data_IF_715612873653
#
_entry.id   IF_715612873653
#
_cell.length_a   1.000
_cell.length_b   1.000
_cell.length_c   1.000
_cell.angle_alpha   90.00
_cell.angle_beta   90.00
_cell.angle_gamma   90.00
#
_symmetry.space_group_name_H-M   'P 1'
#
loop_
_entity.id
_entity.type
_entity.pdbx_description
1 polymer ?
#
# COMPACT_ATOMS: atom_id res chain seq x y z
N UNK A 1 25.85 21.45 17.37
CA UNK A 1 24.80 20.50 16.84
C UNK A 1 24.34 21.11 16.50
N UNK A 2 23.40 21.48 16.15
CA UNK A 2 22.27 21.63 15.89
C UNK A 2 20.89 22.66 16.48
N UNK A 3 21.55 24.10 16.15
CA UNK A 3 20.92 25.09 16.92
C UNK A 3 19.89 25.38 16.01
N UNK A 4 19.80 25.20 15.00
CA UNK A 4 19.27 25.18 13.92
C UNK A 4 17.97 24.41 13.32
N UNK A 5 17.78 23.12 14.37
CA UNK A 5 17.01 22.01 14.01
C UNK A 5 15.50 22.60 14.84
N UNK A 6 14.74 22.31 14.46
CA UNK A 6 13.42 23.00 14.71
C UNK A 6 12.91 21.42 15.43
N UNK A 7 12.97 21.22 16.86
CA UNK A 7 12.30 20.26 17.89
C UNK A 7 11.08 20.24 17.67
N UNK A 8 10.06 21.22 17.80
CA UNK A 8 8.86 21.13 17.61
C UNK A 8 8.11 20.68 15.73
N UNK A 9 8.85 20.61 14.70
CA UNK A 9 8.76 20.30 13.44
C UNK A 9 9.30 18.54 13.54
N UNK A 10 10.38 18.28 14.26
CA UNK A 10 10.85 16.78 14.77
C UNK A 10 10.05 16.16 15.11
N UNK A 11 9.28 16.59 15.91
CA UNK A 11 8.54 15.86 16.91
C UNK A 11 6.79 16.07 16.22
N UNK A 12 6.53 16.44 15.53
CA UNK A 12 5.85 16.52 14.84
C UNK A 12 5.58 15.64 13.91
N UNK A 13 6.92 15.19 13.56
CA UNK A 13 6.95 14.27 12.26
C UNK A 13 6.80 13.34 12.56
N UNK A 14 7.60 13.32 13.84
CA UNK A 14 7.89 12.07 14.56
C UNK A 14 6.51 11.23 14.88
N UNK A 15 5.46 11.76 15.81
CA UNK A 15 4.16 11.65 15.65
C UNK A 15 3.54 11.04 15.00
N UNK A 16 3.81 11.75 13.60
CA UNK A 16 2.78 11.43 12.29
C UNK A 16 3.51 10.02 11.75
N UNK A 17 4.63 9.86 12.25
CA UNK A 17 5.47 8.30 11.46
C UNK A 17 4.93 7.34 12.82
N UNK A 18 4.73 7.58 13.78
CA UNK A 18 4.39 6.72 14.67
C UNK A 18 3.03 6.68 14.40
N UNK A 19 2.29 7.36 14.43
CA UNK A 19 0.90 6.85 14.18
C UNK A 19 0.61 5.64 12.97
N UNK A 20 1.34 6.62 11.93
CA UNK A 20 1.44 5.75 10.67
C UNK A 20 1.64 4.11 10.70
N UNK A 21 2.84 4.00 11.63
CA UNK A 21 3.29 2.93 11.88
C UNK A 21 2.43 1.86 12.19
N UNK A 22 1.68 2.72 13.49
CA UNK A 22 0.34 1.99 14.13
C UNK A 22 -0.66 1.35 13.26
N UNK A 23 -1.12 2.74 11.96
CA UNK A 23 -1.91 1.93 11.69
C UNK A 23 -1.47 0.90 10.89
N UNK A 24 -0.64 0.63 10.06
CA UNK A 24 -0.09 -0.39 9.06
C UNK A 24 -0.08 -1.38 9.87
N UNK A 25 0.39 -1.71 10.46
CA UNK A 25 0.48 -2.60 11.67
C UNK A 25 -0.86 -3.61 11.97
N UNK A 26 -2.06 -2.05 12.27
CA UNK A 26 -3.15 -2.79 12.37
C UNK A 26 -4.17 -3.33 10.75
N UNK A 27 -3.10 -3.22 9.94
CA UNK A 27 -3.58 -3.52 8.62
C UNK A 27 -3.02 -4.55 8.37
N UNK A 28 -1.92 -4.82 8.80
CA UNK A 28 -0.96 -6.05 8.41
C UNK A 28 -2.58 -7.41 9.20
N UNK A 29 -2.52 -6.74 10.69
CA UNK A 29 -3.13 -8.04 11.40
C UNK A 29 -4.58 -8.49 10.43
N UNK A 30 -4.95 -6.96 9.79
CA UNK A 30 -6.00 -7.45 9.37
C UNK A 30 -6.64 -8.34 8.15
N UNK A 31 -5.17 -8.29 7.64
CA UNK A 31 -5.06 -8.74 6.22
C UNK A 31 -4.74 -10.40 6.31
N UNK A 32 -3.63 -9.95 7.77
CA UNK A 32 -3.75 -11.58 8.57
C UNK A 32 -4.75 -12.28 8.69
N UNK A 33 -5.49 -11.70 8.96
CA UNK A 33 -7.44 -12.14 9.78
C UNK A 33 -7.86 -13.10 8.55
N UNK A 34 -8.21 -12.10 7.27
CA UNK A 34 -8.58 -12.49 6.07
C UNK A 34 -7.98 -13.76 5.68
N UNK A 35 -6.53 -13.54 5.32
CA UNK A 35 -6.00 -14.98 4.63
C UNK A 35 -6.36 -15.98 5.60
N UNK A 36 -6.22 -15.94 6.79
CA UNK A 36 -6.34 -17.03 7.67
C UNK A 36 -7.94 -17.26 7.61
N UNK A 37 -9.14 -16.26 7.13
CA UNK A 37 -10.10 -17.23 6.98
C UNK A 37 -9.94 -17.46 5.39
N UNK A 38 -9.43 -17.44 4.53
CA UNK A 38 -9.54 -17.76 3.16
C UNK A 38 -8.86 -19.45 3.48
N UNK A 39 -8.37 -19.49 4.18
CA UNK A 39 -7.06 -20.73 4.51
C UNK A 39 -8.36 -21.84 5.22
N UNK A 40 -8.94 -21.41 6.03
CA UNK A 40 -9.84 -22.46 6.87
C UNK A 40 -10.94 -22.76 5.38
N UNK A 41 -11.26 -21.64 4.95
CA UNK A 41 -12.44 -22.16 3.43
C UNK A 41 -11.78 -22.86 2.44
N UNK A 42 -10.32 -22.84 2.47
CA UNK A 42 -9.79 -23.81 1.48
C UNK A 42 -9.27 -23.32 0.06
N UNK A 43 -9.49 -21.77 0.04
CA UNK A 43 -9.48 -21.53 -1.41
C UNK A 43 -7.56 -20.74 -0.81
N UNK A 44 -6.95 -20.69 -0.73
CA UNK A 44 -5.91 -19.83 -0.44
C UNK A 44 -5.45 -19.54 -1.54
N UNK A 45 -4.75 -21.10 -2.07
CA UNK A 45 -3.97 -21.31 -3.38
C UNK A 45 -4.92 -20.21 -4.36
N UNK A 46 -6.22 -20.22 -4.29
CA UNK A 46 -7.12 -19.63 -5.65
C UNK A 46 -7.14 -18.22 -5.48
N UNK A 47 -7.49 -17.65 -4.17
CA UNK A 47 -7.45 -16.60 -4.03
C UNK A 47 -6.16 -15.83 -4.31
N UNK A 48 -5.04 -16.07 -3.83
CA UNK A 48 -3.38 -15.82 -4.27
C UNK A 48 -3.07 -15.47 -5.60
N UNK A 49 -3.77 -16.71 -6.38
CA UNK A 49 -3.95 -16.54 -7.86
C UNK A 49 -4.47 -15.41 -8.50
N UNK A 50 -5.60 -15.22 -7.90
CA UNK A 50 -6.51 -14.44 -8.69
C UNK A 50 -5.93 -12.63 -7.91
N UNK A 51 -5.84 -12.60 -6.56
CA UNK A 51 -5.20 -11.51 -6.31
C UNK A 51 -3.51 -10.52 -7.22
N UNK A 52 -3.16 -11.77 -7.85
CA UNK A 52 -1.71 -11.67 -8.11
C UNK A 52 -2.32 -11.41 -9.31
N UNK A 53 -3.15 -11.76 -10.18
CA UNK A 53 -3.78 -11.22 -11.82
C UNK A 53 -4.43 -9.71 -11.69
N UNK A 54 -5.50 -9.43 -10.03
CA UNK A 54 -5.74 -8.43 -10.28
C UNK A 54 -4.88 -7.28 -9.98
N UNK A 55 -4.33 -7.36 -9.55
CA UNK A 55 -2.60 -6.02 -8.97
C UNK A 55 -1.99 -6.28 -10.45
N UNK A 56 -1.61 -7.63 -11.12
CA UNK A 56 -0.72 -7.23 -12.56
C UNK A 56 -1.49 -6.19 -13.35
N UNK A 57 -3.00 -6.93 -13.48
CA UNK A 57 -3.74 -6.05 -14.32
C UNK A 57 -4.13 -4.13 -14.05
N UNK A 58 -4.36 -4.07 -12.76
CA UNK A 58 -3.80 -2.86 -12.24
C UNK A 58 -2.73 -1.82 -12.43
N UNK A 59 -1.46 -2.77 -12.48
CA UNK A 59 -0.38 -2.19 -12.96
C UNK A 59 -0.09 -1.92 -13.89
N UNK A 60 -0.96 -2.66 -15.12
CA UNK A 60 -0.43 -2.26 -16.27
C UNK A 60 -1.43 -1.12 -16.77
N UNK A 61 -2.88 -1.01 -16.00
CA UNK A 61 -3.30 0.02 -16.51
C UNK A 61 -2.66 0.87 -16.01
N UNK A 62 -2.52 1.47 -15.36
CA UNK A 62 -1.60 2.79 -14.56
C UNK A 62 -0.55 2.97 -15.38
N UNK A 63 0.64 1.77 -15.59
CA UNK A 63 1.45 1.95 -16.79
C UNK A 63 1.18 2.70 -18.06
N UNK A 64 -0.04 1.96 -18.87
CA UNK A 64 -0.35 2.45 -19.74
C UNK A 64 -1.00 4.06 -19.81
N UNK A 65 -1.72 3.65 -18.57
CA UNK A 65 -2.18 5.62 -18.64
C UNK A 65 -1.21 6.20 -18.37
N UNK A 66 -0.37 6.32 -18.00
CA UNK A 66 0.80 7.21 -18.08
C UNK A 66 1.69 7.71 -19.49
N UNK A 67 1.42 6.42 -20.41
CA UNK A 67 1.91 6.38 -21.58
C UNK A 67 1.04 7.18 -22.62
N UNK A 68 0.10 7.00 -22.29
CA UNK A 68 -1.38 7.51 -22.65
C UNK A 68 -1.06 8.92 -22.49
N UNK A 69 -0.86 9.40 -21.47
CA UNK A 69 -0.96 10.61 -20.94
C UNK A 69 0.40 11.65 -21.61
N UNK A 70 1.52 10.83 -21.52
CA UNK A 70 2.80 11.68 -21.67
C UNK A 70 2.85 11.25 -23.54
N UNK A 71 2.30 10.56 -24.53
CA UNK A 71 2.21 10.56 -26.01
C UNK A 71 1.07 11.45 -26.17
N UNK A 72 -0.17 12.04 -25.55
CA UNK A 72 -1.27 12.68 -26.11
C UNK A 72 -1.97 11.45 -27.03
N UNK A 73 -1.86 10.32 -26.87
CA UNK A 73 -3.06 9.61 -27.44
C UNK A 73 -4.42 9.98 -27.11
N UNK A 74 -4.95 10.34 -26.20
CA UNK A 74 -6.36 10.33 -26.00
C UNK A 74 -6.28 12.05 -25.35
N UNK A 75 -7.07 12.70 -26.02
CA UNK A 75 -6.80 14.22 -25.16
C UNK A 75 -8.53 14.65 -25.15
#
# INVERSE_FOLDING_TARGET
MTDNVNTTDMMRILDRIEKLEGEKAKIAADMKAVWAEAKSKGFTKELRKAYSIRKMKQEDRAVLGVYVQALGLFD
#
